data_IF_636805470505
#
_entry.id   IF_636805470505
#
_cell.length_a   1.000
_cell.length_b   1.000
_cell.length_c   1.000
_cell.angle_alpha   90.00
_cell.angle_beta   90.00
_cell.angle_gamma   90.00
#
_symmetry.space_group_name_H-M   'P 1'
#
loop_
_entity.id
_entity.type
_entity.pdbx_description
1 polymer ?
#
# COMPACT_ATOMS: atom_id res chain seq x y z
N UNK A 1 24.09 12.93 -3.94
CA UNK A 1 25.26 12.78 -2.63
C UNK A 1 26.34 11.38 -2.69
N UNK A 2 27.51 11.51 -2.69
CA UNK A 2 28.57 11.03 -3.29
C UNK A 2 28.96 9.84 -3.04
N UNK A 3 28.41 9.42 -1.77
CA UNK A 3 28.52 8.08 -1.13
C UNK A 3 27.89 7.34 -1.35
N UNK A 4 26.68 7.04 -2.09
CA UNK A 4 25.74 5.49 -2.38
C UNK A 4 26.38 5.13 -3.28
N UNK A 5 27.15 6.00 -4.89
CA UNK A 5 27.63 5.41 -5.75
C UNK A 5 29.02 4.65 -5.81
N UNK A 6 29.45 5.04 -4.59
CA UNK A 6 30.87 4.79 -4.17
C UNK A 6 30.71 3.07 -3.14
N UNK A 7 29.45 3.07 -2.88
CA UNK A 7 28.91 1.34 -2.21
C UNK A 7 28.75 0.49 -3.16
N UNK A 8 27.84 1.06 -3.83
CA UNK A 8 27.52 0.30 -4.80
C UNK A 8 28.27 -0.34 -6.11
N UNK A 9 29.38 0.56 -6.20
CA UNK A 9 30.60 0.26 -6.97
C UNK A 9 31.59 -1.16 -6.57
N UNK A 10 31.19 -0.48 -4.82
CA UNK A 10 32.22 -2.11 -4.21
C UNK A 10 31.60 -3.14 -4.07
N UNK A 11 30.48 -3.32 -4.02
CA UNK A 11 29.12 -4.43 -4.34
C UNK A 11 29.65 -5.09 -5.89
N UNK A 12 29.30 -4.19 -6.71
CA UNK A 12 29.72 -4.67 -8.05
C UNK A 12 30.85 -5.57 -8.08
N UNK A 13 32.10 -4.37 -7.91
CA UNK A 13 33.35 -5.62 -7.96
C UNK A 13 33.48 -6.93 -7.25
N UNK A 14 32.91 -6.87 -5.75
CA UNK A 14 33.25 -7.71 -5.58
C UNK A 14 32.59 -9.10 -6.28
N UNK A 15 31.25 -8.88 -6.70
CA UNK A 15 30.43 -10.27 -7.27
C UNK A 15 31.26 -10.89 -9.25
N UNK A 16 32.54 -9.86 -9.21
CA UNK A 16 32.72 -9.75 -10.71
C UNK A 16 34.21 -10.56 -10.88
N UNK A 17 34.80 -10.54 -9.15
CA UNK A 17 35.91 -11.92 -8.79
C UNK A 17 35.33 -13.58 -8.66
N UNK A 18 34.26 -14.18 -8.46
CA UNK A 18 33.81 -15.17 -8.90
C UNK A 18 33.85 -15.70 -10.24
N UNK A 19 34.34 -16.88 -10.51
CA UNK A 19 34.64 -17.40 -12.04
C UNK A 19 33.17 -18.10 -12.20
N UNK A 20 32.98 -17.67 -13.88
CA UNK A 20 31.81 -18.15 -14.56
C UNK A 20 32.27 -19.89 -14.13
N UNK A 21 30.98 -20.37 -14.17
CA UNK A 21 30.99 -21.79 -14.20
C UNK A 21 30.26 -22.55 -16.04
N UNK A 22 31.13 -23.09 -16.25
CA UNK A 22 31.36 -24.36 -17.23
C UNK A 22 29.55 -25.02 -17.35
N UNK A 23 29.38 -25.04 -18.72
CA UNK A 23 28.28 -25.91 -18.62
C UNK A 23 27.62 -27.48 -17.94
N UNK A 24 29.54 -27.64 -17.67
CA UNK A 24 29.87 -29.28 -17.15
C UNK A 24 29.52 -28.71 -15.53
N UNK A 25 30.06 -27.90 -15.01
CA UNK A 25 30.25 -27.34 -13.08
C UNK A 25 28.88 -27.11 -13.07
N UNK A 26 27.65 -26.93 -13.99
CA UNK A 26 27.02 -26.33 -13.57
C UNK A 26 25.96 -27.46 -13.66
N UNK A 27 25.83 -27.98 -14.09
CA UNK A 27 25.19 -30.02 -14.43
C UNK A 27 25.54 -30.82 -13.14
N UNK A 28 26.89 -30.37 -13.03
CA UNK A 28 27.26 -31.40 -11.49
C UNK A 28 27.14 -30.93 -10.37
N UNK A 29 27.14 -29.60 -9.85
CA UNK A 29 26.33 -28.31 -8.77
C UNK A 29 24.56 -29.38 -8.86
N UNK A 30 23.83 -29.24 -10.09
CA UNK A 30 22.95 -29.14 -9.91
C UNK A 30 21.81 -30.68 -9.41
N UNK A 31 23.11 -31.48 -10.00
CA UNK A 31 22.95 -32.72 -9.48
C UNK A 31 22.91 -33.05 -8.24
N UNK A 32 24.36 -32.44 -7.55
CA UNK A 32 24.65 -32.94 -6.04
C UNK A 32 23.89 -32.22 -5.12
N UNK A 33 23.06 -30.93 -5.66
CA UNK A 33 21.94 -29.98 -5.25
C UNK A 33 21.04 -30.94 -5.39
N UNK A 34 20.32 -31.60 -6.02
CA UNK A 34 19.30 -32.75 -6.25
C UNK A 34 19.52 -33.75 -5.42
N UNK A 35 20.33 -34.72 -5.87
CA UNK A 35 20.56 -36.11 -4.56
C UNK A 35 20.71 -35.33 -3.03
N UNK A 36 21.16 -34.33 -2.36
CA UNK A 36 21.14 -33.87 -1.25
C UNK A 36 19.35 -33.65 -1.03
N UNK A 37 18.80 -32.96 -2.02
CA UNK A 37 17.47 -32.98 -1.82
C UNK A 37 16.86 -34.13 -1.80
N UNK A 38 16.76 -35.19 -2.09
CA UNK A 38 16.35 -36.15 -2.24
C UNK A 38 16.78 -37.70 -0.82
N UNK A 39 17.80 -36.88 -0.32
CA UNK A 39 18.20 -37.78 0.57
C UNK A 39 17.03 -36.99 1.78
N UNK A 40 17.15 -35.75 1.60
CA UNK A 40 16.81 -34.73 3.09
C UNK A 40 15.21 -35.34 2.92
N UNK A 41 14.26 -35.72 1.61
CA UNK A 41 13.06 -36.13 1.69
C UNK A 41 12.71 -37.48 2.21
N UNK A 42 14.21 -38.37 1.86
CA UNK A 42 13.82 -39.74 2.34
C UNK A 42 14.12 -39.73 4.36
N UNK A 43 15.13 -39.10 4.35
CA UNK A 43 14.66 -39.01 5.84
C UNK A 43 14.32 -38.48 6.60
N UNK A 44 13.66 -37.11 6.14
CA UNK A 44 11.86 -36.89 6.40
C UNK A 44 10.84 -37.95 6.58
N UNK A 45 11.08 -38.17 5.53
CA UNK A 45 9.87 -39.71 5.75
C UNK A 45 10.01 -40.58 6.25
N UNK A 46 11.65 -40.81 6.46
CA UNK A 46 11.98 -42.11 7.66
C UNK A 46 11.41 -41.48 9.11
N UNK A 47 11.68 -40.05 9.65
CA UNK A 47 11.63 -39.55 10.55
C UNK A 47 10.24 -39.22 11.33
N UNK A 48 9.22 -39.48 10.46
CA UNK A 48 7.42 -39.14 9.83
C UNK A 48 6.90 -40.18 10.32
N UNK A 49 7.66 -41.87 10.75
CA UNK A 49 7.46 -42.88 10.99
C UNK A 49 7.87 -42.87 12.41
N UNK A 50 8.92 -42.76 12.70
CA UNK A 50 9.98 -42.88 13.46
C UNK A 50 10.43 -41.68 14.56
N UNK A 51 9.75 -40.87 15.40
CA UNK A 51 9.49 -39.69 15.76
C UNK A 51 10.76 -39.24 16.72
N UNK A 52 11.24 -40.33 17.31
CA UNK A 52 12.35 -40.58 18.35
C UNK A 52 14.20 -40.94 17.86
N UNK A 53 14.03 -40.54 16.62
CA UNK A 53 15.60 -40.69 15.95
C UNK A 53 16.66 -39.86 16.03
N UNK A 54 17.02 -39.09 17.22
CA UNK A 54 18.34 -38.34 17.16
C UNK A 54 19.39 -38.83 16.09
N UNK A 55 19.54 -39.86 16.05
CA UNK A 55 20.59 -40.14 14.80
C UNK A 55 20.04 -39.33 12.99
N UNK A 56 18.69 -39.83 12.98
CA UNK A 56 18.82 -39.13 11.67
C UNK A 56 18.29 -37.78 11.71
N UNK A 57 18.04 -36.85 12.62
CA UNK A 57 18.20 -35.45 13.06
C UNK A 57 19.12 -35.10 12.49
N UNK A 58 20.75 -35.18 13.55
CA UNK A 58 21.66 -35.11 13.10
C UNK A 58 21.89 -35.23 11.48
N UNK A 59 21.73 -36.59 10.68
CA UNK A 59 21.86 -36.21 9.66
C UNK A 59 20.79 -35.15 8.86
N UNK A 60 19.84 -35.03 8.84
CA UNK A 60 19.26 -34.22 8.07
C UNK A 60 20.17 -32.58 8.23
N UNK A 61 19.98 -32.44 9.45
CA UNK A 61 21.02 -31.38 9.58
C UNK A 61 22.34 -30.68 8.72
N UNK A 62 23.12 -32.04 8.92
CA UNK A 62 24.04 -31.99 8.00
C UNK A 62 24.17 -31.97 6.31
N UNK A 63 23.09 -33.47 6.18
CA UNK A 63 23.09 -32.73 4.08
C UNK A 63 21.88 -31.59 4.25
N UNK A 64 21.34 -30.32 5.71
CA UNK A 64 21.05 -29.27 4.92
C UNK A 64 21.98 -28.06 4.43
N UNK A 65 22.75 -28.10 5.71
CA UNK A 65 24.04 -27.52 5.34
C UNK A 65 24.81 -27.69 4.33
N UNK A 66 25.10 -28.70 3.54
CA UNK A 66 25.78 -29.06 2.63
C UNK A 66 25.01 -28.43 1.34
N UNK A 67 23.48 -28.82 1.94
CA UNK A 67 22.66 -28.18 0.36
C UNK A 67 23.25 -26.90 0.37
N UNK A 68 22.75 -25.80 1.42
CA UNK A 68 22.81 -24.39 1.34
C UNK A 68 24.07 -23.99 0.93
N UNK A 69 25.62 -24.57 0.98
CA UNK A 69 26.46 -23.94 1.18
C UNK A 69 26.76 -24.77 -0.76
N UNK A 70 26.35 -25.56 -1.26
CA UNK A 70 26.11 -25.87 -2.43
C UNK A 70 25.54 -25.03 -3.59
N UNK A 71 24.02 -24.17 -2.77
CA UNK A 71 23.46 -23.36 -3.06
C UNK A 71 24.00 -22.05 -3.35
N UNK A 72 24.62 -22.09 -2.04
CA UNK A 72 24.91 -20.69 -1.81
C UNK A 72 26.51 -20.28 -3.04
N UNK A 73 27.21 -21.58 -3.25
CA UNK A 73 28.38 -21.40 -4.38
C UNK A 73 27.64 -21.54 -5.58
N UNK A 74 26.71 -21.84 -6.34
CA UNK A 74 26.23 -21.70 -7.31
C UNK A 74 25.21 -20.47 -7.56
N UNK A 75 24.77 -20.24 -6.42
CA UNK A 75 24.55 -18.42 -6.57
C UNK A 75 25.26 -17.72 -6.67
N UNK A 76 26.54 -17.56 -6.27
CA UNK A 76 27.77 -16.49 -6.42
C UNK A 76 28.57 -16.78 -7.80
N UNK A 77 28.11 -17.54 -8.35
CA UNK A 77 29.12 -17.78 -9.92
C UNK A 77 28.03 -17.25 -10.86
N UNK A 78 26.92 -17.07 -10.91
CA UNK A 78 25.80 -16.31 -11.35
C UNK A 78 24.84 -15.31 -10.77
N UNK A 79 25.69 -14.44 -10.03
CA UNK A 79 24.84 -13.02 -9.50
C UNK A 79 25.24 -12.08 -10.85
N UNK A 80 25.94 -12.29 -11.45
CA UNK A 80 26.22 -11.10 -12.77
C UNK A 80 25.04 -11.13 -13.38
N UNK A 81 24.44 -12.65 -14.09
CA UNK A 81 23.49 -12.58 -14.97
C UNK A 81 22.01 -11.88 -14.03
N UNK A 82 21.91 -11.58 -13.04
CA UNK A 82 20.96 -10.65 -11.92
C UNK A 82 21.27 -9.35 -12.23
N UNK A 83 22.50 -8.90 -12.37
CA UNK A 83 22.82 -7.45 -12.97
C UNK A 83 22.51 -7.74 -13.88
N UNK A 84 23.00 -7.82 -15.11
CA UNK A 84 22.66 -8.05 -16.47
C UNK A 84 21.21 -7.82 -16.72
N UNK A 85 20.39 -8.80 -16.11
CA UNK A 85 18.31 -8.80 -16.14
C UNK A 85 18.28 -7.39 -15.23
N UNK A 86 18.72 -6.79 -14.21
CA UNK A 86 18.28 -5.72 -13.24
C UNK A 86 18.55 -4.55 -14.35
N UNK A 87 19.14 -4.08 -14.42
CA UNK A 87 19.90 -3.22 -15.38
C UNK A 87 18.90 -2.88 -16.44
N UNK A 88 18.02 -3.41 -16.82
CA UNK A 88 17.32 -3.61 -17.78
C UNK A 88 15.62 -2.77 -17.30
N UNK A 89 15.75 -2.53 -15.76
CA UNK A 89 14.68 -2.51 -15.21
C UNK A 89 15.00 -0.75 -14.75
N UNK A 90 16.76 -0.48 -14.53
CA UNK A 90 16.82 0.58 -14.04
C UNK A 90 15.17 1.79 -14.24
N UNK A 91 15.64 2.80 -13.31
CA UNK A 91 14.97 4.05 -13.52
C UNK A 91 13.20 3.78 -13.49
N UNK A 92 12.39 2.23 -12.85
CA UNK A 92 11.16 2.41 -12.91
C UNK A 92 11.07 2.22 -11.76
N UNK A 93 11.05 3.42 -10.35
CA UNK A 93 11.00 3.46 -9.40
C UNK A 93 11.82 3.02 -8.12
N UNK A 94 12.50 2.12 -8.49
CA UNK A 94 13.38 1.15 -7.38
C UNK A 94 14.46 1.77 -7.94
N UNK A 95 15.73 2.00 -6.73
CA UNK A 95 17.27 2.09 -6.84
C UNK A 95 17.54 0.23 -7.47
N UNK A 96 18.59 0.63 -8.40
CA UNK A 96 19.43 -0.80 -8.93
C UNK A 96 19.42 -1.78 -8.02
N UNK A 97 20.30 -0.99 -6.60
CA UNK A 97 20.81 -2.26 -5.96
C UNK A 97 19.28 -3.02 -5.19
N UNK A 98 18.60 -2.41 -5.11
CA UNK A 98 17.32 -2.96 -4.45
C UNK A 98 16.54 -4.04 -5.49
N UNK A 99 16.55 -3.69 -7.06
CA UNK A 99 16.60 -5.26 -7.87
C UNK A 99 17.56 -5.83 -8.00
N UNK A 100 18.63 -5.17 -7.51
CA UNK A 100 19.59 -6.54 -7.96
C UNK A 100 19.45 -8.03 -6.76
N UNK A 101 18.98 -7.25 -5.50
CA UNK A 101 18.34 -8.23 -4.52
C UNK A 101 17.37 -9.28 -4.70
N UNK A 102 16.41 -8.52 -5.33
CA UNK A 102 15.40 -9.01 -5.31
C UNK A 102 14.95 -10.08 -6.58
N UNK A 103 16.02 -9.56 -7.39
CA UNK A 103 16.88 -10.44 -8.38
C UNK A 103 17.78 -11.57 -8.06
N UNK A 104 18.51 -11.10 -7.18
CA UNK A 104 19.04 -12.55 -6.52
C UNK A 104 17.77 -13.55 -5.86
N UNK A 105 16.83 -13.16 -4.96
CA UNK A 105 15.71 -14.05 -4.70
C UNK A 105 15.26 -14.72 -5.49
N UNK A 106 15.08 -14.14 -6.39
CA UNK A 106 14.61 -14.85 -8.09
C UNK A 106 15.84 -16.06 -8.15
N UNK A 107 16.95 -15.61 -8.32
CA UNK A 107 17.99 -16.53 -8.55
C UNK A 107 18.27 -17.73 -7.34
N UNK A 108 17.86 -17.24 -6.02
CA UNK A 108 18.24 -18.53 -5.44
C UNK A 108 16.71 -19.34 -5.51
N UNK A 109 15.94 -18.82 -6.13
CA UNK A 109 14.57 -20.16 -6.43
C UNK A 109 14.73 -20.63 -7.39
N UNK A 110 15.38 -20.08 -8.49
CA UNK A 110 16.01 -20.61 -9.77
C UNK A 110 16.74 -21.79 -9.79
N UNK A 111 17.92 -21.77 -8.74
CA UNK A 111 18.84 -23.03 -8.26
C UNK A 111 18.22 -24.09 -7.57
N UNK A 112 17.00 -23.54 -6.39
CA UNK A 112 16.79 -24.46 -5.75
C UNK A 112 15.95 -25.19 -6.66
N UNK A 113 14.99 -25.13 -7.66
CA UNK A 113 14.17 -25.47 -8.60
C UNK A 113 14.71 -26.14 -9.81
N UNK A 114 15.68 -25.83 -10.52
CA UNK A 114 16.71 -26.36 -11.45
C UNK A 114 16.57 -27.58 -12.01
N UNK A 115 15.92 -28.17 -12.96
CA UNK A 115 16.04 -29.07 -13.36
C UNK A 115 17.27 -29.82 -14.49
N UNK A 116 18.40 -29.98 -13.95
CA UNK A 116 19.72 -30.59 -15.16
C UNK A 116 19.33 -31.22 -15.99
N UNK A 117 18.53 -32.43 -15.84
CA UNK A 117 18.31 -33.85 -16.65
C UNK A 117 17.36 -33.02 -18.40
N UNK A 118 16.65 -31.64 -18.08
CA UNK A 118 16.05 -31.23 -19.15
C UNK A 118 16.71 -30.62 -20.34
N UNK A 119 18.08 -30.80 -20.34
CA UNK A 119 18.98 -30.34 -21.37
C UNK A 119 18.91 -28.42 -21.90
N UNK A 120 18.64 -28.05 -20.76
CA UNK A 120 18.67 -26.57 -20.82
C UNK A 120 19.78 -25.82 -20.52
N UNK A 121 20.08 -24.41 -20.44
CA UNK A 121 21.07 -24.12 -20.00
C UNK A 121 20.37 -23.18 -18.48
N UNK A 122 21.29 -23.06 -17.75
CA UNK A 122 20.99 -22.68 -16.19
C UNK A 122 19.97 -21.57 -16.75
N UNK A 123 20.86 -20.46 -17.41
CA UNK A 123 20.58 -19.07 -17.99
C UNK A 123 19.54 -18.96 -18.07
N UNK A 124 18.84 -19.65 -19.30
CA UNK A 124 17.44 -19.40 -19.93
C UNK A 124 16.82 -19.57 -18.73
N UNK A 125 16.78 -20.92 -17.85
CA UNK A 125 15.80 -21.05 -16.97
C UNK A 125 15.99 -19.73 -15.96
N UNK A 126 16.80 -19.37 -14.81
CA UNK A 126 17.04 -18.36 -14.02
C UNK A 126 16.38 -16.81 -14.40
N UNK A 127 16.81 -16.46 -15.85
CA UNK A 127 16.34 -15.48 -16.33
C UNK A 127 14.96 -15.13 -16.23
N UNK A 128 14.06 -16.20 -16.36
CA UNK A 128 12.64 -16.09 -16.00
C UNK A 128 12.20 -15.71 -14.32
N UNK A 129 13.08 -16.17 -13.41
CA UNK A 129 12.96 -16.49 -12.40
C UNK A 129 13.14 -15.09 -11.77
N UNK A 130 14.39 -14.42 -12.11
CA UNK A 130 14.94 -13.25 -11.90
C UNK A 130 14.28 -12.16 -12.46
N UNK A 131 13.39 -12.36 -13.86
CA UNK A 131 12.37 -10.99 -14.54
C UNK A 131 11.49 -11.04 -13.29
N UNK A 132 10.56 -12.58 -13.21
CA UNK A 132 9.54 -12.66 -12.46
C UNK A 132 9.96 -11.87 -10.86
N UNK A 133 10.79 -12.11 -10.33
CA UNK A 133 10.94 -11.41 -8.90
C UNK A 133 11.03 -10.03 -8.46
N UNK A 134 11.66 -9.41 -9.80
CA UNK A 134 12.06 -8.09 -10.00
C UNK A 134 10.91 -7.33 -10.49
N UNK A 135 9.87 -7.87 -11.39
CA UNK A 135 8.73 -7.72 -11.88
C UNK A 135 7.74 -7.08 -10.61
N UNK A 136 7.65 -8.47 -9.99
CA UNK A 136 6.60 -8.56 -8.82
C UNK A 136 6.86 -7.09 -7.41
N UNK A 137 8.80 -7.07 -7.47
CA UNK A 137 8.75 -6.37 -6.24
C UNK A 137 8.77 -4.61 -6.90
N UNK A 138 8.78 -4.65 -8.12
CA UNK A 138 8.72 -3.15 -8.91
C UNK A 138 6.60 -2.98 -8.88
N UNK A 139 5.90 -3.68 -8.71
CA UNK A 139 4.79 -3.79 -8.76
C UNK A 139 4.11 -3.80 -7.16
N UNK A 140 5.11 -4.20 -6.42
CA UNK A 140 4.21 -4.10 -4.98
C UNK A 140 5.11 -2.67 -4.50
N UNK A 141 6.24 -2.24 -4.41
CA UNK A 141 6.95 -0.85 -3.96
C UNK A 141 7.37 0.48 -5.08
N UNK A 142 7.00 0.45 -5.95
CA UNK A 142 7.27 1.61 -6.58
C UNK A 142 6.85 2.26 -7.04
N UNK A 143 5.59 2.46 -5.74
CA UNK A 143 4.21 3.78 -5.75
C UNK A 143 4.42 3.89 -4.03
N UNK A 144 4.53 5.15 -4.19
CA UNK A 144 4.42 5.49 -2.30
C UNK A 144 2.89 5.02 -2.35
N UNK A 145 1.88 5.37 -2.73
CA UNK A 145 0.53 4.17 -2.22
C UNK A 145 0.44 2.80 -3.09
N UNK A 146 0.53 1.91 -1.91
CA UNK A 146 0.68 0.59 -2.60
C UNK A 146 -0.55 0.20 -3.69
N UNK A 147 -0.54 -0.25 -4.41
CA UNK A 147 -1.74 -0.97 -5.50
C UNK A 147 -1.74 -2.42 -5.39
N UNK A 148 -2.69 -3.16 -5.06
CA UNK A 148 -2.81 -4.80 -5.36
C UNK A 148 -2.26 -5.10 -6.72
N UNK A 149 -1.39 -5.66 -6.59
CA UNK A 149 -0.99 -6.39 -8.24
C UNK A 149 -1.99 -6.65 -9.98
N UNK A 150 -3.49 -7.11 -9.22
CA UNK A 150 -4.06 -7.86 -10.08
C UNK A 150 -4.59 -6.27 -10.48
N UNK A 151 -4.73 -5.48 -9.89
CA UNK A 151 -5.48 -3.77 -10.53
C UNK A 151 -4.37 -3.49 -11.28
N UNK A 152 -2.82 -3.51 -11.19
CA UNK A 152 -1.55 -2.93 -11.67
C UNK A 152 -1.88 -3.89 -13.31
N UNK A 153 -1.58 -5.26 -13.30
CA UNK A 153 -2.03 -6.24 -14.34
C UNK A 153 -3.18 -5.49 -15.33
N UNK A 154 -4.43 -5.37 -14.62
CA UNK A 154 -5.77 -4.35 -15.43
C UNK A 154 -5.30 -3.60 -16.00
N UNK A 155 -4.81 -2.44 -15.38
CA UNK A 155 -4.53 -1.01 -15.68
C UNK A 155 -3.22 -1.27 -16.72
N UNK A 156 -2.31 -2.39 -16.91
CA UNK A 156 -1.22 -2.48 -17.95
C UNK A 156 -2.05 -3.10 -19.07
N UNK A 157 -3.18 -3.86 -18.91
CA UNK A 157 -4.05 -3.88 -20.15
C UNK A 157 -4.61 -2.99 -20.80
N UNK A 158 -5.19 -2.14 -20.05
CA UNK A 158 -6.23 -1.02 -20.67
C UNK A 158 -5.31 -0.55 -21.35
N UNK A 159 -4.22 0.35 -20.65
CA UNK A 159 -3.42 1.27 -21.08
C UNK A 159 -2.51 0.79 -22.87
N UNK A 160 -2.21 -0.60 -22.73
CA UNK A 160 -2.04 -1.36 -23.98
C UNK A 160 -2.98 -0.99 -25.49
N UNK A 161 -4.33 -1.22 -24.58
CA UNK A 161 -5.69 -1.58 -25.45
C UNK A 161 -6.11 0.26 -25.83
N UNK A 162 -5.68 1.19 -25.09
CA UNK A 162 -6.14 2.62 -24.94
C UNK A 162 -4.98 3.02 -26.46
N UNK A 163 -4.00 2.49 -26.45
CA UNK A 163 -2.22 2.91 -27.39
C UNK A 163 -2.73 2.46 -28.13
N UNK A 164 -3.11 1.36 -28.25
CA UNK A 164 -3.29 0.31 -29.64
C UNK A 164 -4.25 1.11 -30.32
N UNK A 165 -5.28 1.63 -29.71
CA UNK A 165 -6.54 2.36 -30.64
C UNK A 165 -6.43 3.40 -30.96
N UNK A 166 -5.99 4.26 -29.93
CA UNK A 166 -5.30 5.97 -30.05
C UNK A 166 -4.67 5.78 -31.67
N UNK A 167 -3.17 4.63 -31.69
CA UNK A 167 -2.44 4.65 -32.77
C UNK A 167 -3.83 4.38 -33.37
N UNK A 168 -4.68 3.43 -34.34
CA UNK A 168 -5.64 3.10 -35.05
C UNK A 168 -6.66 4.12 -35.58
N UNK A 169 -7.12 4.87 -34.29
CA UNK A 169 -8.17 5.99 -34.73
C UNK A 169 -7.15 7.42 -34.78
N UNK A 170 -6.10 7.83 -34.21
CA UNK A 170 -5.87 8.98 -34.79
C UNK A 170 -6.54 9.70 -33.81
N UNK A 171 -7.11 9.56 -32.42
CA UNK A 171 -8.07 10.24 -31.75
C UNK A 171 -7.86 9.46 -30.47
N UNK A 172 -8.33 10.17 -29.08
CA UNK A 172 -7.86 9.77 -28.16
C UNK A 172 -9.33 8.85 -27.74
N UNK A 173 -9.33 7.51 -27.98
CA UNK A 173 -10.52 6.58 -27.29
C UNK A 173 -11.10 6.51 -26.48
N UNK A 174 -12.64 6.26 -26.59
CA UNK A 174 -13.86 6.21 -25.38
C UNK A 174 -13.43 5.53 -24.24
N UNK A 175 -14.08 5.19 -23.54
CA UNK A 175 -14.11 4.14 -22.82
C UNK A 175 -14.66 2.88 -22.76
N UNK A 176 -15.87 3.21 -23.68
CA UNK A 176 -16.74 2.16 -24.56
C UNK A 176 -15.96 1.14 -25.33
N UNK A 177 -14.85 1.64 -26.03
CA UNK A 177 -14.29 1.61 -27.18
C UNK A 177 -13.20 0.33 -26.52
N UNK A 178 -12.63 0.97 -25.52
CA UNK A 178 -11.87 0.30 -24.52
C UNK A 178 -12.23 -1.16 -23.62
N UNK A 179 -13.47 -0.71 -23.09
CA UNK A 179 -14.16 -1.77 -22.58
C UNK A 179 -14.45 -2.99 -23.78
N UNK A 180 -14.64 -2.92 -25.20
CA UNK A 180 -14.99 -4.19 -25.78
C UNK A 180 -13.59 -4.73 -25.81
N UNK A 181 -12.55 -4.45 -26.10
CA UNK A 181 -10.94 -5.01 -26.22
C UNK A 181 -10.89 -5.48 -24.85
N UNK A 182 -10.86 -5.14 -23.93
CA UNK A 182 -10.47 -5.65 -22.65
C UNK A 182 -11.26 -6.32 -21.92
N UNK A 183 -12.75 -6.57 -21.91
CA UNK A 183 -13.74 -7.44 -21.21
C UNK A 183 -14.04 -6.70 -20.27
N UNK A 184 -13.68 -5.45 -19.54
CA UNK A 184 -14.04 -4.70 -18.09
C UNK A 184 -15.43 -3.56 -18.20
N UNK A 185 -16.19 -3.53 -17.17
CA UNK A 185 -16.93 -2.63 -17.40
C UNK A 185 -16.45 -1.00 -17.47
N UNK A 186 -17.22 0.10 -17.74
CA UNK A 186 -16.69 1.43 -18.19
C UNK A 186 -15.62 2.13 -16.94
N UNK A 187 -17.14 1.92 -15.48
CA UNK A 187 -16.63 2.39 -14.32
C UNK A 187 -15.01 1.52 -14.32
N UNK A 188 -14.87 0.82 -14.23
CA UNK A 188 -13.38 -0.17 -13.64
C UNK A 188 -12.24 0.93 -14.48
N UNK A 189 -12.77 0.92 -15.54
CA UNK A 189 -11.70 1.47 -16.87
C UNK A 189 -11.43 2.88 -16.46
N UNK A 190 -12.72 3.49 -16.14
CA UNK A 190 -12.28 4.75 -15.50
C UNK A 190 -11.55 5.67 -14.09
N UNK A 191 -11.96 4.14 -13.17
CA UNK A 191 -11.23 4.18 -11.93
C UNK A 191 -9.60 4.11 -12.25
N UNK A 192 -9.50 3.09 -12.92
CA UNK A 192 -7.92 2.91 -13.22
C UNK A 192 -7.34 3.70 -14.28
N UNK A 193 -7.84 4.72 -14.73
CA UNK A 193 -7.21 5.83 -15.45
C UNK A 193 -7.02 6.77 -14.47
N UNK A 194 -8.31 6.98 -13.87
CA UNK A 194 -7.91 7.85 -12.64
C UNK A 194 -7.25 8.23 -11.88
N UNK A 195 -6.91 6.71 -10.69
CA UNK A 195 -6.25 5.93 -9.92
C UNK A 195 -4.53 5.80 -10.71
N UNK A 196 -4.34 5.85 -12.12
CA UNK A 196 -2.96 5.97 -12.94
C UNK A 196 -1.89 6.84 -12.59
N UNK A 197 -2.66 8.15 -11.86
CA UNK A 197 -1.88 9.43 -11.67
C UNK A 197 -0.83 8.90 -10.66
N UNK A 198 0.48 9.80 -11.20
CA UNK A 198 1.43 9.64 -10.27
C UNK A 198 1.51 10.64 -9.48
N UNK A 199 1.90 10.73 -8.27
CA UNK A 199 2.23 11.53 -6.58
C UNK A 199 3.33 12.50 -7.04
N UNK A 200 2.58 13.78 -7.01
CA UNK A 200 3.89 14.89 -6.78
C UNK A 200 4.11 14.97 -5.49
N UNK A 201 5.77 15.22 -5.36
CA UNK A 201 6.43 15.79 -4.36
C UNK A 201 5.95 17.23 -3.72
N UNK A 202 5.26 17.55 -2.52
CA UNK A 202 4.70 18.60 -1.96
C UNK A 202 6.09 19.70 -2.00
N UNK A 203 6.94 19.31 -1.90
CA UNK A 203 8.61 20.15 -1.91
C UNK A 203 9.03 20.38 -2.93
N UNK A 204 8.55 19.88 -4.32
CA UNK A 204 9.02 20.22 -5.39
C UNK A 204 8.61 22.10 -5.18
N UNK A 205 9.70 23.13 -5.97
CA UNK A 205 9.59 23.88 -6.25
C UNK A 205 8.96 24.44 -7.73
N UNK A 206 8.23 25.54 -7.52
CA UNK A 206 7.15 26.28 -8.74
C UNK A 206 7.78 26.89 -9.52
N UNK A 207 8.99 27.76 -9.24
CA UNK A 207 9.57 28.89 -9.78
C UNK A 207 10.87 28.52 -9.70
N UNK A 208 11.58 29.14 -10.66
CA UNK A 208 12.98 29.52 -10.20
C UNK A 208 13.39 30.10 -9.37
N UNK A 209 12.25 31.07 -8.48
CA UNK A 209 12.59 31.68 -7.43
C UNK A 209 12.49 30.65 -5.94
N UNK A 210 13.67 30.38 -5.61
CA UNK A 210 14.77 29.59 -4.40
C UNK A 210 13.00 29.17 -3.41
N UNK A 211 12.41 29.64 -3.38
CA UNK A 211 11.58 30.09 -1.96
C UNK A 211 10.13 29.50 -1.78
N UNK A 212 9.72 28.94 -3.25
CA UNK A 212 8.07 28.68 -3.15
C UNK A 212 7.91 26.98 -3.20
N UNK A 213 7.49 26.35 -2.79
CA UNK A 213 6.60 24.81 -2.82
C UNK A 213 5.67 24.98 -3.35
N UNK A 214 5.07 23.63 -3.64
CA UNK A 214 3.31 22.75 -4.12
C UNK A 214 3.22 23.12 -2.61
N UNK A 215 3.85 22.77 -1.61
CA UNK A 215 3.47 22.85 -0.16
C UNK A 215 2.56 24.36 0.48
N UNK A 216 3.00 25.59 -0.42
CA UNK A 216 2.99 26.56 -0.29
C UNK A 216 1.17 27.44 -0.33
N UNK A 217 0.70 26.31 -1.35
CA UNK A 217 -0.02 26.61 -2.34
C UNK A 217 -1.24 26.07 -1.87
N UNK A 218 -1.17 25.27 -1.02
CA UNK A 218 -2.19 23.64 -0.31
C UNK A 218 -2.58 24.53 1.22
N UNK A 219 -4.25 24.69 0.49
CA UNK A 219 -5.14 25.46 1.80
C UNK A 219 -5.30 24.72 2.67
N UNK A 220 -5.18 24.71 3.78
CA UNK A 220 -5.52 24.45 5.55
C UNK A 220 -7.06 24.34 5.29
N UNK A 221 -7.50 23.24 5.40
CA UNK A 221 -8.96 22.62 5.72
C UNK A 221 -9.16 23.34 7.01
N UNK A 222 -8.30 23.28 7.99
CA UNK A 222 -8.74 23.72 9.30
C UNK A 222 -9.82 24.72 9.56
N UNK A 223 -10.63 24.85 10.21
CA UNK A 223 -11.18 26.04 11.11
C UNK A 223 -10.66 27.56 10.64
N UNK A 224 -11.35 28.67 9.80
CA UNK A 224 -10.13 29.64 9.82
C UNK A 224 -10.09 30.24 11.69
N UNK A 225 -9.10 31.23 12.22
CA UNK A 225 -9.18 31.41 13.57
C UNK A 225 -10.49 32.23 13.58
N UNK A 226 -10.78 32.70 12.22
CA UNK A 226 -12.25 33.76 12.69
C UNK A 226 -13.66 32.70 12.87
N UNK A 227 -13.52 32.06 12.08
CA UNK A 227 -14.86 30.70 12.24
C UNK A 227 -14.45 30.27 13.64
N UNK A 228 -13.27 30.15 13.89
CA UNK A 228 -13.20 29.23 15.71
C UNK A 228 -13.63 29.73 16.72
N UNK A 229 -12.93 31.52 16.46
CA UNK A 229 -13.91 32.54 17.08
C UNK A 229 -15.40 32.48 17.35
N UNK A 230 -15.76 32.32 16.03
CA UNK A 230 -17.52 32.79 15.74
C UNK A 230 -18.01 31.55 16.59
N UNK A 231 -17.13 30.23 16.51
CA UNK A 231 -17.88 29.12 17.13
C UNK A 231 -18.23 29.46 18.41
N UNK A 232 -16.89 29.81 19.29
CA UNK A 232 -16.80 29.99 20.55
C UNK A 232 -17.44 30.90 21.51
N UNK A 233 -17.59 32.23 20.26
CA UNK A 233 -18.77 33.25 20.93
C UNK A 233 -20.02 32.58 20.97
N UNK A 234 -20.32 31.94 19.61
CA UNK A 234 -21.86 31.43 19.64
C UNK A 234 -22.16 30.09 20.74
N UNK A 235 -21.40 29.34 20.64
CA UNK A 235 -21.24 28.72 22.34
C UNK A 235 -21.26 29.13 23.25
N UNK A 236 -20.69 30.50 23.49
CA UNK A 236 -20.97 31.39 25.08
C UNK A 236 -22.55 31.80 24.95
N UNK A 237 -22.70 32.11 24.05
CA UNK A 237 -23.96 32.87 23.74
C UNK A 237 -25.35 32.27 24.21
N UNK A 238 -25.17 30.77 23.54
CA UNK A 238 -26.09 29.33 23.92
C UNK A 238 -26.03 29.19 25.88
N UNK A 239 -25.05 28.82 25.87
CA UNK A 239 -24.80 28.79 27.06
C UNK A 239 -25.05 29.62 28.20
N UNK A 240 -25.30 30.92 27.81
CA UNK A 240 -25.75 32.14 28.87
C UNK A 240 -27.33 32.50 28.33
N UNK A 241 -28.08 31.94 27.21
CA UNK A 241 -29.19 31.74 27.06
C UNK A 241 -30.01 30.44 27.64
N UNK A 242 -29.19 29.38 27.50
CA UNK A 242 -29.85 28.40 28.76
C UNK A 242 -29.61 28.54 30.04
N UNK A 243 -28.77 29.61 30.69
CA UNK A 243 -28.94 29.58 32.31
C UNK A 243 -29.76 30.14 32.37
N UNK A 244 -30.75 31.00 31.17
CA UNK A 244 -32.25 31.97 32.27
C UNK A 244 -33.19 31.15 32.10
N UNK A 245 -33.29 29.40 31.38
CA UNK A 245 -34.24 28.50 31.49
C UNK A 245 -34.23 27.87 33.07
N UNK A 246 -35.33 27.41 33.15
CA UNK A 246 -35.99 26.20 34.14
C UNK A 246 -34.72 25.00 33.92
N UNK A 247 -34.80 24.80 35.51
CA UNK A 247 -33.36 24.02 35.32
C UNK A 247 -33.99 22.29 34.63
N UNK A 248 -35.06 22.71 34.49
CA UNK A 248 -36.15 21.24 33.83
C UNK A 248 -36.38 21.33 32.21
N UNK A 249 -35.92 22.82 32.18
CA UNK A 249 -35.94 22.88 30.28
C UNK A 249 -35.11 23.42 29.73
N UNK A 250 -33.47 23.50 30.66
CA UNK A 250 -32.49 23.17 29.92
C UNK A 250 -31.93 22.15 30.04
N UNK A 251 -32.20 21.25 30.91
CA UNK A 251 -31.46 19.83 31.33
C UNK A 251 -32.41 18.99 30.04
N UNK A 252 -33.52 19.28 28.92
CA UNK A 252 -34.50 18.32 28.42
C UNK A 252 -33.98 19.47 26.90
N UNK A 253 -33.89 20.42 26.79
CA UNK A 253 -32.71 20.96 25.32
C UNK A 253 -31.76 20.40 25.19
N UNK A 254 -30.68 20.59 26.42
CA UNK A 254 -29.17 19.57 26.45
C UNK A 254 -29.28 18.49 26.09
N UNK A 255 -30.26 17.50 26.96
CA UNK A 255 -30.95 15.85 25.93
C UNK A 255 -31.29 15.89 24.86
N UNK A 256 -32.21 17.38 24.16
CA UNK A 256 -32.51 16.60 22.87
C UNK A 256 -31.72 17.40 22.21
N UNK A 257 -30.51 18.44 21.85
CA UNK A 257 -29.71 18.90 21.24
C UNK A 257 -28.21 18.78 21.33
N UNK A 258 -28.21 17.69 22.58
CA UNK A 258 -26.58 17.05 22.82
C UNK A 258 -25.66 17.78 23.25
N UNK A 259 -26.05 19.16 23.84
CA UNK A 259 -24.90 20.46 24.30
C UNK A 259 -24.11 19.67 25.16
N UNK A 260 -22.88 19.86 25.25
CA UNK A 260 -21.74 19.71 26.38
C UNK A 260 -21.15 17.83 25.63
N UNK A 261 -20.81 17.67 24.74
CA UNK A 261 -20.81 16.40 23.87
C UNK A 261 -21.78 15.03 24.81
N UNK A 262 -22.83 15.39 25.12
CA UNK A 262 -24.16 14.54 25.37
C UNK A 262 -24.64 13.99 23.90
N UNK A 263 -25.30 12.68 24.11
CA UNK A 263 -25.66 11.92 23.49
C UNK A 263 -26.88 12.69 22.92
N UNK A 264 -27.94 12.89 21.61
CA UNK A 264 -28.95 13.33 21.10
C UNK A 264 -29.71 11.98 21.56
N UNK A 265 -31.01 12.56 22.49
CA UNK A 265 -31.89 12.01 22.81
C UNK A 265 -33.39 11.87 21.79
N UNK A 266 -34.36 11.22 22.04
CA UNK A 266 -35.65 11.40 21.12
C UNK A 266 -36.79 12.01 22.16
N UNK A 267 -37.77 12.31 21.98
CA UNK A 267 -38.70 13.14 22.62
C UNK A 267 -39.62 11.68 23.94
N UNK A 268 -39.03 10.35 23.19
CA UNK A 268 -40.28 9.57 23.89
C UNK A 268 -39.05 8.88 25.13
N UNK A 269 -37.69 8.30 24.30
CA UNK A 269 -36.37 8.58 25.75
C UNK A 269 -36.57 9.78 26.63
N UNK A 270 -36.36 10.67 26.26
CA UNK A 270 -36.43 11.56 27.50
C UNK A 270 -37.81 11.78 28.32
N UNK A 271 -39.18 11.83 27.67
CA UNK A 271 -40.09 11.42 28.33
C UNK A 271 -40.46 9.93 29.35
N UNK A 272 -39.60 9.03 28.73
CA UNK A 272 -39.50 8.07 29.98
C UNK A 272 -38.82 8.28 30.75
N UNK A 273 -37.47 9.04 30.64
CA UNK A 273 -36.76 9.86 31.80
C UNK A 273 -37.34 10.56 33.10
N UNK A 274 -38.32 11.12 32.48
CA UNK A 274 -38.96 12.36 33.67
C UNK A 274 -40.12 11.94 33.73
N UNK A 275 -40.98 10.64 33.06
CA UNK A 275 -41.88 9.73 33.53
C UNK A 275 -42.78 10.92 33.15
N UNK A 276 -43.28 11.38 32.28
CA UNK A 276 -43.76 12.54 30.98
C UNK A 276 -43.94 11.94 29.64
N UNK A 277 -45.65 12.45 29.59
CA UNK A 277 -45.74 11.89 27.84
C UNK A 277 -44.95 12.92 26.68
N UNK A 278 -44.43 11.97 25.88
CA UNK A 278 -44.07 12.78 24.40
C UNK A 278 -44.50 13.97 24.41
N UNK A 279 -45.66 14.11 24.40
CA UNK A 279 -46.68 15.73 23.55
C UNK A 279 -46.42 16.70 25.09
N UNK A 280 -46.31 16.26 26.17
CA UNK A 280 -45.73 17.09 27.12
C UNK A 280 -44.30 17.68 26.92
N UNK A 281 -43.33 16.52 26.84
CA UNK A 281 -42.04 17.17 26.67
C UNK A 281 -42.27 17.66 25.15
N UNK A 282 -42.50 17.88 24.24
CA UNK A 282 -42.88 18.51 22.77
C UNK A 282 -43.32 19.90 23.41
N UNK A 283 -44.30 19.99 24.31
CA UNK A 283 -44.65 21.37 25.12
C UNK A 283 -43.52 22.53 25.76
N UNK A 284 -42.66 21.35 27.06
CA UNK A 284 -41.78 22.20 27.65
C UNK A 284 -40.85 22.54 26.15
N UNK A 285 -40.07 21.50 25.61
CA UNK A 285 -39.31 21.97 24.25
C UNK A 285 -39.95 23.38 23.42
N UNK A 286 -41.09 23.38 23.25
CA UNK A 286 -41.26 24.57 22.20
C UNK A 286 -41.68 26.07 23.02
N UNK A 287 -41.79 25.83 24.20
CA UNK A 287 -41.68 26.88 25.63
C UNK A 287 -40.39 27.38 25.72
N UNK A 288 -39.70 26.17 25.87
CA UNK A 288 -37.87 26.94 26.11
C UNK A 288 -37.58 27.49 24.94
N UNK A 289 -38.18 26.85 23.75
CA UNK A 289 -37.22 27.50 22.55
C UNK A 289 -37.89 28.97 22.29
N UNK A 290 -39.19 29.46 22.14
CA UNK A 290 -39.64 30.73 22.37
C UNK A 290 -39.03 31.40 23.92
N UNK A 291 -38.92 31.07 24.77
CA UNK A 291 -38.37 32.17 26.03
C UNK A 291 -36.37 32.49 25.59
N UNK A 292 -36.22 31.53 24.98
CA UNK A 292 -34.60 31.40 24.41
C UNK A 292 -34.66 32.76 23.28
N UNK A 293 -35.98 32.44 22.20
CA UNK A 293 -35.72 33.31 21.46
C UNK A 293 -36.07 34.62 21.66
N UNK A 294 -36.67 34.96 22.26
CA UNK A 294 -37.26 36.61 22.78
C UNK A 294 -36.66 37.49 23.86
N UNK A 295 -35.08 36.14 24.19
CA UNK A 295 -33.83 36.78 25.47
C UNK A 295 -32.74 37.18 24.62
N UNK A 296 -32.58 36.27 23.54
CA UNK A 296 -31.23 36.05 23.01
C UNK A 296 -31.54 35.66 21.61
N UNK A 297 -32.64 35.96 20.57
CA UNK A 297 -32.80 35.75 19.33
C UNK A 297 -32.14 36.97 18.33
N UNK A 298 -32.09 37.99 18.63
CA UNK A 298 -31.10 39.00 17.84
C UNK A 298 -29.45 38.76 18.04
N UNK A 299 -29.40 38.21 19.22
CA UNK A 299 -27.92 38.16 18.71
C UNK A 299 -27.72 36.54 18.14
N UNK A 300 -28.13 35.68 18.60
CA UNK A 300 -28.10 34.74 17.69
C UNK A 300 -28.20 34.18 16.22
N UNK A 301 -29.43 35.17 15.68
CA UNK A 301 -29.53 35.78 14.13
C UNK A 301 -28.42 36.12 13.50
N UNK A 302 -27.05 37.35 14.35
CA UNK A 302 -26.12 37.51 14.23
C UNK A 302 -24.94 36.68 13.33
N UNK A 303 -25.20 35.37 14.19
CA UNK A 303 -24.37 34.65 13.85
C UNK A 303 -24.67 33.87 12.92
N UNK A 304 -25.98 33.83 12.23
CA UNK A 304 -26.70 33.04 10.90
C UNK A 304 -26.39 34.09 9.33
N UNK A 305 -26.29 34.79 9.52
CA UNK A 305 -25.84 35.80 8.13
C UNK A 305 -23.93 35.69 8.26
#
# INVERSE_FOLDING_TARGET
>A
TPSTSSAASDVYKRQLVTPLLSAVEERELASKIRNCKDKISTLKKRLSKNSKDSKTISFIKVFEQKKSQLVQSFTKANLRLVVSVAKKYGGRGLPLLDLIQDGNVGLIRAVEKFDHTKGFKFSTYAAWWIHQSITRSIMDQSRTIKVPVYILEKSAKVFKAYKTLEDKLNRKPEFFEIAEIVDLPEEAIKQILESGSDTFSLDTPISNEENATFADFLEDDNDKPDELSAKISLSQSISSALTQLDQREKEIIEMRFGFNGSNTYTLDEIGNKYNLTRERIRQIEKNALKKIQRIEGDKLKSFMN
#
